data_IF_287394371459
#
_entry.id   IF_287394371459
#
_cell.length_a   1.000
_cell.length_b   1.000
_cell.length_c   1.000
_cell.angle_alpha   90.00
_cell.angle_beta   90.00
_cell.angle_gamma   90.00
#
_symmetry.space_group_name_H-M   'P 1'
#
loop_
_entity.id
_entity.type
_entity.pdbx_description
1 polymer ?
#
# COMPACT_ATOMS: atom_id res chain seq x y z
N UNK A 1 17.23 -5.90 -16.54
CA UNK A 1 15.62 -5.24 -16.59
C UNK A 1 15.47 -3.98 -16.02
N UNK A 2 14.77 -3.02 -17.54
CA UNK A 2 14.81 -1.89 -16.79
C UNK A 2 13.36 -1.84 -16.42
N UNK A 3 13.02 -1.22 -15.32
CA UNK A 3 11.67 -0.88 -14.49
C UNK A 3 11.42 0.27 -14.05
N UNK A 4 10.57 0.72 -14.32
CA UNK A 4 10.30 2.53 -14.36
C UNK A 4 8.87 2.14 -12.74
N UNK A 5 9.45 2.34 -11.62
CA UNK A 5 8.43 2.01 -10.38
C UNK A 5 8.38 3.82 -10.24
N UNK A 6 7.33 3.86 -9.72
CA UNK A 6 7.02 5.66 -8.78
C UNK A 6 5.78 5.12 -7.80
N UNK A 7 6.43 6.02 -6.40
CA UNK A 7 6.11 5.76 -5.34
C UNK A 7 5.19 7.24 -5.16
N UNK A 8 3.65 6.45 -4.66
CA UNK A 8 2.80 7.58 -4.14
C UNK A 8 2.73 7.44 -2.78
N UNK A 9 2.47 8.51 -1.84
CA UNK A 9 1.92 8.46 -0.92
C UNK A 9 0.49 9.08 -0.46
N UNK A 10 -0.20 7.76 -0.48
CA UNK A 10 -1.64 8.17 -0.62
C UNK A 10 -2.12 8.16 0.56
N UNK A 11 -2.01 9.58 0.98
CA UNK A 11 -3.18 9.33 2.48
C UNK A 11 -4.57 10.01 2.25
N UNK A 12 -5.77 9.60 2.68
CA UNK A 12 -6.86 10.60 3.41
C UNK A 12 -6.66 11.16 5.04
N UNK A 13 -6.53 12.24 5.14
CA UNK A 13 -6.58 12.51 6.81
C UNK A 13 -7.92 12.80 7.50
N UNK A 14 -9.30 12.94 6.58
CA UNK A 14 -10.59 12.36 6.85
C UNK A 14 -10.81 11.11 7.62
N UNK A 15 -10.27 9.95 7.09
CA UNK A 15 -9.97 8.68 7.45
C UNK A 15 -9.10 8.12 8.02
N UNK A 16 -7.98 8.59 7.83
CA UNK A 16 -6.42 8.25 8.40
C UNK A 16 -6.75 6.87 7.92
N UNK A 17 -6.71 6.67 6.83
CA UNK A 17 -6.59 5.13 5.50
C UNK A 17 -5.68 5.51 4.42
N UNK A 18 -5.60 4.39 3.44
CA UNK A 18 -4.98 4.80 2.31
C UNK A 18 -6.22 5.34 1.51
N UNK A 19 -6.06 6.47 0.72
CA UNK A 19 -6.73 6.48 -0.96
C UNK A 19 -6.89 5.82 -1.61
N UNK A 20 -7.12 4.47 -1.67
CA UNK A 20 -7.10 3.56 -2.38
C UNK A 20 -8.00 3.98 -3.65
N UNK A 21 -8.62 4.63 -3.61
CA UNK A 21 -9.69 5.37 -5.02
C UNK A 21 -8.09 6.05 -5.93
N UNK A 22 -7.14 7.01 -5.69
CA UNK A 22 -6.29 7.53 -5.94
C UNK A 22 -5.35 6.77 -6.73
N UNK A 23 -5.54 5.21 -6.19
CA UNK A 23 -4.37 3.97 -6.51
C UNK A 23 -5.31 3.40 -8.25
N UNK A 24 -6.78 3.31 -8.18
CA UNK A 24 -7.39 2.91 -8.91
C UNK A 24 -7.14 3.38 -9.65
N UNK A 25 -7.64 5.41 -9.99
CA UNK A 25 -7.42 6.33 -10.66
C UNK A 25 -6.04 6.10 -11.63
N UNK A 26 -4.74 5.69 -11.35
CA UNK A 26 -3.87 5.95 -11.47
C UNK A 26 -3.40 4.31 -12.08
N UNK A 27 -3.63 3.62 -11.76
CA UNK A 27 -3.41 2.10 -12.10
C UNK A 27 -4.20 2.02 -14.04
N UNK A 28 -5.39 2.61 -13.40
CA UNK A 28 -6.41 2.45 -15.24
C UNK A 28 -5.75 3.19 -16.25
N UNK A 29 -4.68 4.29 -15.84
CA UNK A 29 -4.40 5.36 -17.02
C UNK A 29 -2.61 5.05 -17.43
N UNK A 30 -1.65 4.15 -16.23
CA UNK A 30 -0.49 4.10 -16.62
C UNK A 30 -0.67 2.56 -15.99
N UNK A 31 0.80 2.20 -16.63
CA UNK A 31 1.10 0.39 -16.65
C UNK A 31 2.66 0.24 -15.64
N UNK A 32 2.71 1.47 -15.25
CA UNK A 32 3.99 1.44 -14.40
C UNK A 32 3.93 0.80 -13.16
N UNK A 33 5.27 -0.08 -13.01
CA UNK A 33 5.13 -0.41 -11.41
C UNK A 33 4.69 1.11 -9.97
N UNK A 34 3.69 0.37 -9.44
CA UNK A 34 3.25 1.45 -8.67
C UNK A 34 3.18 0.83 -7.01
N UNK A 35 3.98 1.75 -6.55
CA UNK A 35 4.40 1.73 -4.94
C UNK A 35 3.45 2.40 -4.16
N UNK A 36 2.11 2.01 -3.37
CA UNK A 36 1.68 3.04 -2.60
C UNK A 36 1.75 3.22 -1.03
N UNK A 37 1.79 3.98 -0.72
CA UNK A 37 1.97 4.21 1.24
C UNK A 37 1.10 4.96 1.88
N UNK A 38 1.06 5.49 3.05
CA UNK A 38 0.42 6.02 3.63
C UNK A 38 -1.02 5.63 4.24
N UNK A 39 -0.99 5.90 5.86
CA UNK A 39 -2.01 5.31 6.40
C UNK A 39 -2.53 3.89 6.39
N UNK A 40 -1.30 3.13 6.07
CA UNK A 40 -1.24 1.42 6.11
C UNK A 40 -1.27 1.51 7.43
N UNK A 41 -2.61 0.53 8.46
CA UNK A 41 -2.45 -0.05 9.65
C UNK A 41 -3.25 -0.90 10.07
N UNK A 42 -2.72 -1.98 8.77
CA UNK A 42 -4.33 -3.31 8.91
C UNK A 42 -3.46 -4.24 7.64
N UNK A 43 -3.51 -5.82 7.89
CA UNK A 43 -3.16 -6.38 6.66
C UNK A 43 -4.84 -5.79 5.73
N UNK A 44 -5.78 -5.57 5.89
CA UNK A 44 -6.96 -4.90 5.33
C UNK A 44 -6.60 -4.00 4.43
N UNK A 45 -5.63 -2.98 5.08
CA UNK A 45 -5.38 -1.73 4.22
C UNK A 45 -4.38 -2.34 3.18
N UNK A 46 -3.72 -2.85 3.46
CA UNK A 46 -2.91 -3.87 2.30
C UNK A 46 -3.64 -4.35 1.67
N UNK A 47 -4.32 -5.45 1.50
CA UNK A 47 -5.02 -5.83 1.11
C UNK A 47 -5.78 -5.05 -0.67
N UNK A 48 -6.80 -3.93 0.45
CA UNK A 48 -7.27 -3.06 -0.86
C UNK A 48 -6.60 -2.49 -1.50
N UNK A 49 -4.88 -1.87 -1.22
CA UNK A 49 -4.03 -1.24 -1.97
C UNK A 49 -3.95 -2.47 -3.32
N UNK A 50 -3.41 -3.32 -3.31
CA UNK A 50 -3.08 -4.56 -3.97
C UNK A 50 -4.49 -4.52 -4.90
N UNK A 51 -5.27 -4.59 -4.07
CA UNK A 51 -7.20 -4.44 -4.77
C UNK A 51 -6.97 -3.72 -5.76
N UNK A 52 -6.57 -2.67 -5.56
CA UNK A 52 -6.72 -1.22 -5.95
C UNK A 52 -5.84 -1.31 -6.98
N UNK A 53 -4.94 -2.08 -7.01
CA UNK A 53 -4.02 -1.80 -8.36
C UNK A 53 -2.31 -1.35 -8.18
N UNK A 54 -1.80 -1.35 -7.02
CA UNK A 54 -0.80 -1.20 -6.13
C UNK A 54 0.11 -2.59 -6.62
N UNK A 55 1.43 -2.49 -7.08
CA UNK A 55 2.25 -3.53 -7.62
C UNK A 55 3.36 -3.60 -6.06
N UNK A 56 3.25 -3.08 -5.25
CA UNK A 56 3.81 -2.70 -3.48
C UNK A 56 3.54 -1.91 -2.73
N UNK A 57 2.86 -2.13 -1.72
CA UNK A 57 2.82 -1.82 -0.41
C UNK A 57 3.78 -1.34 0.82
N UNK A 58 4.04 0.20 0.90
CA UNK A 58 5.05 0.70 2.33
C UNK A 58 4.01 1.09 3.32
N UNK A 59 4.68 0.23 4.23
CA UNK A 59 4.30 1.06 5.58
C UNK A 59 5.64 1.33 6.40
N UNK A 60 5.34 2.63 7.25
CA UNK A 60 6.60 3.14 7.83
C UNK A 60 5.84 3.26 9.47
N UNK A 61 5.43 4.47 9.73
CA UNK A 61 5.06 4.81 11.11
C UNK A 61 5.04 3.54 12.06
N UNK A 62 3.79 2.78 11.91
CA UNK A 62 4.02 1.78 12.95
C UNK A 62 5.17 0.91 13.28
N UNK A 63 6.35 0.60 12.00
CA UNK A 63 7.42 0.19 12.20
C UNK A 63 8.61 0.49 13.18
N UNK A 64 8.11 1.85 13.56
CA UNK A 64 9.36 2.43 14.72
C UNK A 64 9.02 2.11 15.92
N UNK A 65 7.95 1.39 16.37
CA UNK A 65 7.15 1.11 17.84
C UNK A 65 7.17 -0.63 17.61
N UNK A 66 6.83 -1.37 16.49
CA UNK A 66 6.96 -2.45 16.16
C UNK A 66 8.13 -3.06 15.07
N UNK A 67 8.99 -3.71 15.31
CA UNK A 67 9.92 -3.74 13.86
C UNK A 67 9.53 -5.23 13.25
N UNK A 68 8.33 -6.12 13.71
CA UNK A 68 7.64 -7.23 13.35
C UNK A 68 6.18 -6.68 12.44
N UNK A 69 6.25 -5.71 12.57
CA UNK A 69 4.52 -4.85 11.88
C UNK A 69 4.45 -5.55 10.61
N UNK A 70 5.45 -5.29 9.31
CA UNK A 70 5.54 -5.78 8.01
C UNK A 70 5.45 -7.20 8.31
N UNK A 71 5.81 -8.18 8.63
CA UNK A 71 5.90 -9.50 8.66
C UNK A 71 4.51 -10.21 9.28
N UNK A 72 4.15 -9.26 10.50
CA UNK A 72 2.41 -9.21 10.76
C UNK A 72 1.76 -9.21 9.80
N UNK A 73 2.00 -8.37 9.02
CA UNK A 73 0.86 -8.04 8.01
C UNK A 73 1.03 -9.17 6.91
N UNK A 74 2.20 -9.20 6.70
CA UNK A 74 2.58 -9.95 5.26
C UNK A 74 2.11 -11.94 5.88
N UNK A 75 2.15 -11.63 6.64
CA UNK A 75 1.61 -13.09 7.41
C UNK A 75 0.16 -13.54 7.13
N UNK A 76 -1.14 -12.28 7.61
CA UNK A 76 -2.24 -11.99 7.33
C UNK A 76 -2.70 -12.48 5.52
N UNK A 77 -1.90 -12.12 4.89
CA UNK A 77 -2.06 -11.62 3.64
C UNK A 77 -2.40 -13.02 2.89
N UNK A 78 -1.19 -14.02 2.85
CA UNK A 78 -0.79 -14.88 2.79
C UNK A 78 -1.37 -16.34 2.81
N UNK A 79 -2.30 -15.78 4.17
CA UNK A 79 -3.10 -16.98 4.64
C UNK A 79 -4.41 -17.14 3.79
N UNK A 80 -4.79 -16.59 3.13
CA UNK A 80 -5.84 -16.80 1.97
C UNK A 80 -5.53 -17.08 1.03
#
# INVERSE_FOLDING_TARGET
MNLLGIHFNVRNDETMKPDFKFIENIRKKYPFFLLASGYVRSAEDAEKLFEAGADMVGIADPTRDDPEYIAKIAGQIRKR
#
